data_IF_846491690392
#
_entry.id   IF_846491690392
#
_cell.length_a   1.000
_cell.length_b   1.000
_cell.length_c   1.000
_cell.angle_alpha   90.00
_cell.angle_beta   90.00
_cell.angle_gamma   90.00
#
_symmetry.space_group_name_H-M   'P 1'
#
loop_
_entity.id
_entity.type
_entity.pdbx_description
1 polymer ?
#
# COMPACT_ATOMS: atom_id res chain seq x y z
N UNK A 1 -3.14 -7.02 -15.91
CA UNK A 1 -1.67 -7.25 -15.57
C UNK A 1 -0.65 -6.45 -16.21
N UNK A 2 0.50 -7.07 -15.87
CA UNK A 2 1.67 -6.20 -16.63
C UNK A 2 2.49 -5.82 -15.55
N UNK A 3 3.78 -5.40 -15.84
CA UNK A 3 5.22 -4.71 -15.02
C UNK A 3 4.31 -3.65 -14.59
N UNK A 4 5.26 -3.18 -13.03
CA UNK A 4 5.14 -1.71 -12.36
C UNK A 4 5.54 -0.59 -13.52
N UNK A 5 4.46 0.69 -13.83
CA UNK A 5 4.44 1.69 -14.35
C UNK A 5 3.97 1.73 -15.58
N UNK A 6 3.33 0.62 -15.89
CA UNK A 6 2.32 0.34 -16.96
C UNK A 6 1.11 1.59 -17.35
N UNK A 7 0.83 2.02 -16.27
CA UNK A 7 -0.63 2.42 -16.00
C UNK A 7 -2.05 1.61 -15.54
N UNK A 8 -1.42 0.72 -14.98
CA UNK A 8 -3.07 -0.20 -14.72
C UNK A 8 -3.61 0.65 -13.42
N UNK A 9 -3.25 1.41 -12.43
CA UNK A 9 -3.95 1.99 -11.65
C UNK A 9 -4.68 2.84 -12.69
N UNK A 10 -4.08 3.69 -13.32
CA UNK A 10 -4.34 4.99 -14.28
C UNK A 10 -5.70 4.29 -15.12
N UNK A 11 -5.49 3.39 -15.85
CA UNK A 11 -6.83 2.98 -16.80
C UNK A 11 -7.92 2.36 -15.81
N UNK A 12 -7.35 1.47 -14.71
CA UNK A 12 -8.63 1.17 -13.88
C UNK A 12 -9.54 2.62 -13.53
N UNK A 13 -8.83 3.50 -12.72
CA UNK A 13 -9.77 4.69 -12.52
C UNK A 13 -10.21 5.14 -13.90
N UNK A 14 -9.47 5.35 -14.98
CA UNK A 14 -10.64 5.67 -15.87
C UNK A 14 -11.73 4.93 -16.57
N UNK A 15 -11.43 3.54 -16.29
CA UNK A 15 -12.72 3.21 -16.77
C UNK A 15 -13.82 2.76 -15.74
N UNK A 16 -13.14 3.13 -13.93
CA UNK A 16 -14.20 3.57 -13.16
C UNK A 16 -15.17 4.70 -13.54
N UNK A 17 -14.38 5.64 -13.68
CA UNK A 17 -14.71 7.33 -14.11
C UNK A 17 -15.40 7.19 -15.27
N UNK A 18 -15.41 6.45 -16.21
CA UNK A 18 -16.08 6.46 -17.72
C UNK A 18 -17.68 6.63 -17.63
N UNK A 19 -17.79 7.48 -18.57
CA UNK A 19 -19.43 7.43 -18.83
C UNK A 19 -20.15 6.70 -18.65
N UNK A 20 -20.10 5.78 -19.45
CA UNK A 20 -21.07 4.57 -19.85
C UNK A 20 -20.85 3.61 -18.27
N UNK A 21 -19.95 3.25 -17.78
CA UNK A 21 -19.80 2.60 -16.43
C UNK A 21 -20.55 3.26 -15.68
N UNK A 22 -20.47 5.03 -15.70
CA UNK A 22 -21.25 5.69 -14.36
C UNK A 22 -23.16 5.62 -14.80
N UNK A 23 -23.15 5.24 -16.10
CA UNK A 23 -24.74 5.32 -16.02
C UNK A 23 -25.11 3.69 -15.75
N UNK A 24 -24.52 2.63 -16.09
CA UNK A 24 -24.33 1.44 -15.60
C UNK A 24 -24.02 1.37 -14.15
N UNK A 25 -23.46 1.29 -13.41
CA UNK A 25 -23.20 1.15 -12.02
C UNK A 25 -23.50 2.34 -10.96
N UNK A 26 -23.96 3.88 -11.56
CA UNK A 26 -24.47 4.75 -10.92
C UNK A 26 -22.86 4.78 -9.67
N UNK A 27 -23.72 4.98 -8.32
CA UNK A 27 -22.58 5.19 -7.04
C UNK A 27 -21.77 4.06 -6.58
N UNK A 28 -22.18 3.06 -7.52
CA UNK A 28 -21.93 1.51 -7.00
C UNK A 28 -20.72 1.23 -7.65
N UNK A 29 -19.56 2.04 -7.84
CA UNK A 29 -18.41 1.70 -8.60
C UNK A 29 -17.38 2.51 -7.66
N UNK A 30 -16.43 1.27 -7.36
CA UNK A 30 -15.39 1.19 -5.83
C UNK A 30 -13.94 0.79 -6.79
N UNK A 31 -13.17 1.41 -6.16
CA UNK A 31 -11.48 1.18 -6.40
C UNK A 31 -10.90 1.08 -4.94
N UNK A 32 -10.66 0.03 -4.23
CA UNK A 32 -10.01 -0.47 -3.50
C UNK A 32 -8.06 -1.20 -3.54
N UNK A 33 -7.04 -0.24 -3.40
CA UNK A 33 -6.00 -0.36 -3.37
C UNK A 33 -5.75 -1.63 -2.25
N UNK A 34 -4.88 -2.71 -2.62
CA UNK A 34 -4.06 -3.84 -1.87
C UNK A 34 -2.86 -3.31 -0.69
N UNK A 35 -2.31 -1.93 -1.84
CA UNK A 35 -0.79 -1.90 -1.80
C UNK A 35 -0.03 -1.95 -0.18
N UNK A 36 -1.35 -1.67 0.86
CA UNK A 36 -0.83 -1.10 1.80
C UNK A 36 -1.58 -2.61 2.98
N UNK A 37 -1.92 -3.54 2.65
CA UNK A 37 -2.89 -4.98 2.70
C UNK A 37 -1.58 -5.80 2.93
N UNK A 38 -1.50 -6.57 4.00
CA UNK A 38 -0.24 -7.51 4.53
C UNK A 38 -0.73 -8.91 4.46
N UNK A 39 -2.20 -9.21 4.62
CA UNK A 39 -2.67 -10.22 3.95
C UNK A 39 -4.37 -10.22 3.48
N UNK A 40 -4.69 -11.05 3.03
CA UNK A 40 -6.19 -10.87 2.84
C UNK A 40 -7.30 -10.32 4.13
N UNK A 41 -7.28 -10.60 4.97
CA UNK A 41 -8.08 -10.20 5.96
C UNK A 41 -7.72 -8.67 6.20
N UNK A 42 -6.64 -7.70 5.91
CA UNK A 42 -6.68 -6.54 5.77
C UNK A 42 -7.13 -5.68 4.79
N UNK A 43 -7.13 -6.08 3.14
CA UNK A 43 -7.84 -6.31 2.34
C UNK A 43 -9.64 -5.92 2.45
N UNK A 44 -9.99 -7.22 3.15
CA UNK A 44 -11.17 -7.26 3.17
C UNK A 44 -12.05 -6.05 3.97
N UNK A 45 -11.01 -5.90 5.14
CA UNK A 45 -11.35 -5.28 5.76
C UNK A 45 -11.35 -3.54 4.82
N UNK A 46 -10.33 -3.26 4.39
CA UNK A 46 -10.39 -1.83 3.58
C UNK A 46 -11.20 -1.94 3.13
N UNK A 47 -12.01 -2.79 2.06
CA UNK A 47 -13.55 -2.76 1.44
C UNK A 47 -14.86 -2.12 2.21
N UNK A 48 -14.90 -3.15 4.15
CA UNK A 48 -16.12 -3.43 4.84
C UNK A 48 -16.02 -1.65 5.33
N UNK A 49 -14.33 -0.79 5.51
CA UNK A 49 -14.28 0.15 5.75
C UNK A 49 -14.82 1.17 4.49
N UNK A 50 -14.56 0.94 3.52
CA UNK A 50 -14.99 1.64 2.25
C UNK A 50 -16.39 1.71 1.55
N UNK A 51 -16.87 0.67 1.64
CA UNK A 51 -18.12 0.57 1.90
C UNK A 51 -19.30 0.89 3.63
N UNK A 52 -18.67 1.70 4.46
CA UNK A 52 -19.16 2.00 5.64
C UNK A 52 -19.95 0.69 6.27
N UNK A 53 -19.55 -0.76 6.57
CA UNK A 53 -19.98 -1.58 7.08
C UNK A 53 -19.25 -1.51 8.05
N UNK A 54 -20.27 -1.96 8.94
CA UNK A 54 -19.79 -2.60 10.56
C UNK A 54 -18.42 -3.42 10.49
N UNK A 55 -17.51 -3.73 10.89
CA UNK A 55 -16.64 -4.78 11.13
C UNK A 55 -17.40 -6.13 11.73
N UNK A 56 -17.48 -6.76 11.35
CA UNK A 56 -18.41 -8.36 11.08
C UNK A 56 -17.09 -9.25 11.39
N UNK A 57 -17.79 -10.08 12.34
CA UNK A 57 -17.39 -11.22 12.70
C UNK A 57 -16.71 -12.29 11.56
N UNK A 58 -17.19 -12.15 10.65
CA UNK A 58 -17.08 -12.90 9.21
C UNK A 58 -17.06 -11.51 7.88
N UNK A 59 -15.75 -11.03 7.76
CA UNK A 59 -15.62 -9.69 6.69
C UNK A 59 -16.49 -9.82 5.58
N UNK A 60 -16.07 -11.40 5.19
CA UNK A 60 -16.14 -11.90 3.82
C UNK A 60 -17.92 -12.20 3.38
N UNK A 61 -17.93 -12.74 4.33
CA UNK A 61 -19.48 -12.96 4.38
C UNK A 61 -20.73 -11.57 3.70
N UNK A 62 -20.35 -10.72 4.93
CA UNK A 62 -20.71 -9.07 5.09
C UNK A 62 -20.96 -8.95 3.81
N UNK A 63 -19.56 -8.52 3.62
CA UNK A 63 -19.25 -7.93 1.79
C UNK A 63 -20.03 -8.84 0.73
N UNK A 64 -20.04 -10.28 0.73
CA UNK A 64 -20.74 -10.63 -0.11
C UNK A 64 -22.37 -10.88 -0.14
N UNK A 65 -22.94 -10.61 1.17
CA UNK A 65 -24.34 -10.11 0.81
C UNK A 65 -24.52 -8.68 0.95
N UNK A 66 -23.43 -7.88 1.08
CA UNK A 66 -23.53 -6.76 1.03
C UNK A 66 -23.80 -6.31 -0.97
N UNK A 67 -22.84 -7.01 -1.55
CA UNK A 67 -22.93 -7.14 -3.17
C UNK A 67 -24.36 -8.14 -3.37
N UNK A 68 -24.62 -8.96 -3.07
CA UNK A 68 -25.78 -9.39 -3.11
C UNK A 68 -27.00 -9.12 -2.89
N UNK A 69 -27.36 -8.01 -2.35
CA UNK A 69 -27.99 -6.70 -1.87
C UNK A 69 -28.43 -5.77 -2.60
N UNK A 70 -27.58 -5.75 -3.45
CA UNK A 70 -27.49 -4.82 -4.83
C UNK A 70 -27.57 -5.16 -6.47
N UNK A 71 -28.10 -4.47 -6.86
CA UNK A 71 -28.50 -5.03 -8.51
C UNK A 71 -27.08 -5.47 -9.15
N UNK A 72 -26.05 -4.03 -9.08
CA UNK A 72 -25.24 -3.88 -9.60
C UNK A 72 -24.21 -3.24 -9.15
N UNK A 73 -22.84 -3.96 -8.61
CA UNK A 73 -21.66 -3.42 -8.32
C UNK A 73 -20.46 -3.40 -9.47
N UNK A 74 -19.72 -2.75 -9.52
CA UNK A 74 -18.31 -2.27 -10.13
C UNK A 74 -17.45 -2.72 -8.88
N UNK A 75 -16.40 -3.54 -8.75
CA UNK A 75 -15.32 -3.63 -7.43
C UNK A 75 -13.73 -3.47 -8.95
N UNK A 76 -12.90 -2.43 -8.66
CA UNK A 76 -11.60 -2.96 -8.84
C UNK A 76 -10.91 -3.28 -7.58
N UNK A 77 -9.94 -4.16 -7.33
CA UNK A 77 -8.73 -4.30 -6.58
C UNK A 77 -7.82 -4.25 -7.26
N UNK A 78 -6.82 -2.86 -6.78
CA UNK A 78 -5.59 -2.64 -7.46
C UNK A 78 -4.36 -2.94 -6.65
N UNK A 79 -3.47 -3.26 -7.51
CA UNK A 79 -2.01 -3.74 -6.84
C UNK A 79 -1.82 -5.06 -5.56
N UNK A 80 -3.08 -6.11 -6.36
CA UNK A 80 -3.30 -7.15 -5.55
C UNK A 80 -1.82 -8.33 -5.36
N UNK A 81 -0.94 -7.82 -6.05
CA UNK A 81 0.70 -8.42 -6.30
C UNK A 81 0.69 -8.34 -5.02
N UNK A 82 0.99 -7.25 -4.03
CA UNK A 82 1.01 -7.10 -2.55
C UNK A 82 0.79 -8.71 -1.35
N UNK A 83 -0.33 -9.21 -1.61
CA UNK A 83 -0.92 -10.02 -1.20
C UNK A 83 -1.00 -11.40 -1.79
N UNK A 84 -1.28 -11.26 -2.89
CA UNK A 84 -1.68 -13.05 -4.16
C UNK A 84 -0.01 -13.18 -4.39
N UNK A 85 1.46 -12.34 -4.49
CA UNK A 85 2.66 -13.15 -4.85
C UNK A 85 3.64 -12.75 -3.71
N UNK A 86 2.71 -12.81 -2.68
CA UNK A 86 3.14 -13.00 -0.79
C UNK A 86 4.46 -14.63 -0.78
N UNK A 87 5.13 -14.53 -0.43
CA UNK A 87 5.73 -15.73 0.00
C UNK A 87 5.48 -16.73 0.57
N UNK A 88 4.18 -15.92 1.56
CA UNK A 88 3.61 -17.11 2.93
C UNK A 88 2.29 -17.83 1.35
N UNK A 89 2.51 -19.11 1.17
CA UNK A 89 1.63 -19.86 0.43
C UNK A 89 0.57 -19.80 0.93
N UNK A 90 0.20 -19.62 2.13
CA UNK A 90 -1.28 -19.91 3.15
C UNK A 90 -2.03 -18.78 2.70
N UNK A 91 -1.00 -17.55 2.92
CA UNK A 91 -1.88 -16.31 2.84
C UNK A 91 -2.54 -16.14 1.03
N UNK A 92 -1.76 -16.62 0.23
CA UNK A 92 -2.03 -16.81 -1.21
C UNK A 92 -3.19 -17.22 -1.33
N UNK A 93 -3.40 -18.79 -1.05
CA UNK A 93 -4.68 -19.53 -0.84
C UNK A 93 -5.60 -19.31 -0.51
N UNK A 94 -5.47 -17.90 0.75
CA UNK A 94 -7.05 -17.55 1.32
C UNK A 94 -6.74 -16.58 0.57
N UNK A 95 -6.23 -15.62 -0.52
CA UNK A 95 -6.86 -14.10 -1.25
C UNK A 95 -7.21 -14.94 -2.48
N UNK A 96 -6.92 -15.98 -2.87
CA UNK A 96 -7.07 -16.97 -3.59
C UNK A 96 -9.11 -17.31 -3.61
N UNK A 97 -9.34 -17.91 -2.55
CA UNK A 97 -10.59 -18.39 -1.99
C UNK A 97 -11.35 -17.51 -2.03
N UNK A 98 -11.05 -16.09 -1.51
CA UNK A 98 -11.53 -14.61 -1.14
C UNK A 98 -11.90 -14.52 -2.86
N UNK A 99 -11.32 -14.03 -4.01
CA UNK A 99 -11.08 -13.55 -5.39
C UNK A 99 -12.39 -14.45 -5.81
N UNK A 100 -12.03 -16.36 -5.51
CA UNK A 100 -13.37 -17.11 -6.04
C UNK A 100 -14.64 -16.80 -5.89
N UNK A 101 -14.83 -16.70 -4.23
CA UNK A 101 -16.34 -16.22 -3.95
C UNK A 101 -16.47 -15.02 -4.37
N UNK A 102 -15.99 -13.74 -4.53
CA UNK A 102 -16.24 -12.37 -4.86
C UNK A 102 -17.38 -12.99 -6.27
N UNK A 103 -16.16 -13.50 -7.44
CA UNK A 103 -16.04 -13.40 -8.34
C UNK A 103 -17.43 -14.34 -9.03
N UNK A 104 -18.02 -15.51 -7.91
CA UNK A 104 -19.33 -15.89 -7.81
C UNK A 104 -20.61 -15.58 -7.40
N UNK A 105 -20.08 -13.66 -7.31
CA UNK A 105 -21.42 -13.17 -6.95
C UNK A 105 -21.91 -12.58 -8.16
N UNK A 106 -22.98 -12.74 -8.55
CA UNK A 106 -23.78 -12.17 -9.93
C UNK A 106 -24.07 -10.94 -10.54
N UNK A 107 -24.38 -10.05 -9.33
CA UNK A 107 -24.44 -8.78 -9.51
C UNK A 107 -23.51 -7.86 -9.23
N UNK A 108 -21.91 -8.67 -9.02
CA UNK A 108 -20.81 -8.02 -9.17
C UNK A 108 -19.66 -8.25 -10.15
N UNK A 109 -19.40 -7.18 -10.65
CA UNK A 109 -18.43 -6.84 -11.73
C UNK A 109 -17.01 -6.51 -11.06
N UNK A 110 -15.97 -7.46 -10.93
CA UNK A 110 -14.79 -7.48 -10.17
C UNK A 110 -13.37 -7.30 -11.42
N UNK A 111 -12.78 -6.00 -11.34
CA UNK A 111 -11.56 -6.17 -11.97
C UNK A 111 -10.66 -6.57 -10.84
N UNK A 112 -9.46 -6.67 -11.45
CA UNK A 112 -8.29 -6.85 -10.44
C UNK A 112 -7.15 -6.29 -11.43
N UNK A 113 -6.47 -5.14 -10.29
CA UNK A 113 -5.09 -5.07 -10.93
C UNK A 113 -4.05 -5.72 -10.41
N UNK A 114 -2.68 -6.35 -10.84
CA UNK A 114 -1.86 -7.18 -10.30
C UNK A 114 -0.25 -7.03 -11.46
N UNK A 115 0.88 -7.04 -10.89
CA UNK A 115 2.28 -7.63 -11.60
C UNK A 115 2.12 -8.51 -11.91
N UNK A 116 3.19 -8.70 -13.03
CA UNK A 116 3.07 -10.53 -13.70
C UNK A 116 2.00 -10.56 -14.81
N UNK A 117 2.10 -11.78 -15.28
CA UNK A 117 1.13 -12.07 -16.38
C UNK A 117 0.29 -13.08 -15.96
N UNK A 118 0.42 -13.74 -14.88
CA UNK A 118 -0.20 -15.10 -14.49
C UNK A 118 -1.51 -14.47 -14.19
N UNK A 119 -2.97 -15.02 -14.13
CA UNK A 119 -4.42 -14.50 -13.27
C UNK A 119 -4.17 -15.75 -11.44
N UNK A 120 -5.07 -14.67 -10.67
CA UNK A 120 -5.33 -15.86 -9.74
C UNK A 120 -6.72 -16.98 -10.26
N UNK A 121 -5.71 -18.25 -9.89
CA UNK A 121 -6.28 -19.15 -10.36
C UNK A 121 -7.79 -19.68 -9.41
N UNK A 122 -8.20 -20.81 -10.32
CA UNK A 122 -9.88 -21.13 -9.53
C UNK A 122 -10.82 -19.73 -9.87
N UNK A 123 -10.13 -18.78 -10.25
CA UNK A 123 -11.60 -17.41 -10.79
C UNK A 123 -11.81 -17.91 -12.30
N UNK A 124 -13.20 -18.34 -12.35
CA UNK A 124 -13.80 -17.89 -14.24
C UNK A 124 -13.55 -16.53 -14.51
N UNK A 125 -12.58 -16.20 -15.27
CA UNK A 125 -12.23 -14.60 -15.32
C UNK A 125 -12.85 -14.55 -16.73
N UNK A 126 -13.64 -13.82 -17.24
CA UNK A 126 -14.57 -12.98 -18.04
C UNK A 126 -13.37 -13.10 -19.83
N UNK A 127 -12.19 -12.32 -19.17
CA UNK A 127 -11.49 -12.66 -19.77
C UNK A 127 -9.92 -13.63 -20.23
N UNK A 128 -10.46 -14.60 -20.42
CA UNK A 128 -9.11 -15.78 -19.80
C UNK A 128 -8.14 -15.87 -20.06
N UNK A 129 -7.33 -14.72 -21.34
CA UNK A 129 -6.36 -13.74 -21.75
C UNK A 129 -6.30 -13.02 -20.95
N UNK A 130 -5.58 -12.63 -19.54
CA UNK A 130 -5.26 -11.32 -19.13
C UNK A 130 -5.62 -10.11 -19.71
N UNK A 131 -6.11 -9.60 -19.75
CA UNK A 131 -5.45 -8.15 -20.55
C UNK A 131 -4.24 -7.46 -19.42
N UNK A 132 -3.07 -7.87 -20.54
CA UNK A 132 -1.67 -7.62 -20.33
C UNK A 132 -1.29 -6.41 -20.90
N UNK A 133 -1.04 -5.09 -19.57
CA UNK A 133 -0.95 -4.01 -20.73
C UNK A 133 0.34 -3.74 -21.00
N UNK A 134 0.69 -3.49 -22.10
CA UNK A 134 1.78 -2.84 -23.16
C UNK A 134 2.56 -1.76 -22.90
N UNK A 135 3.63 -1.20 -23.22
CA UNK A 135 4.23 0.13 -23.11
C UNK A 135 3.18 0.62 -24.35
N UNK A 136 3.49 2.20 -24.25
CA UNK A 136 3.20 3.35 -25.17
C UNK A 136 3.11 2.92 -26.29
N UNK A 137 1.89 3.67 -27.51
CA UNK A 137 2.65 3.08 -28.91
C UNK A 137 3.84 4.59 -28.97
N UNK A 138 4.57 4.69 -30.04
CA UNK A 138 5.54 5.88 -30.15
C UNK A 138 4.65 7.12 -30.38
N UNK A 139 3.34 7.14 -31.46
CA UNK A 139 2.58 7.90 -30.95
C UNK A 139 1.78 8.61 -29.76
N UNK A 140 1.36 7.45 -29.23
CA UNK A 140 0.91 7.59 -27.64
C UNK A 140 1.80 8.49 -26.36
N UNK A 141 3.46 7.58 -27.00
CA UNK A 141 4.00 8.40 -26.05
C UNK A 141 4.72 9.14 -26.21
N UNK A 142 4.58 9.79 -27.50
CA UNK A 142 4.83 11.27 -28.09
C UNK A 142 4.07 12.20 -27.90
N UNK A 143 2.46 12.16 -27.77
CA UNK A 143 1.41 12.59 -27.51
C UNK A 143 1.07 12.77 -25.79
N UNK A 144 1.82 11.99 -25.03
CA UNK A 144 1.78 12.02 -23.26
C UNK A 144 2.84 12.78 -23.20
N UNK A 145 4.05 12.94 -23.97
CA UNK A 145 5.07 13.59 -23.55
C UNK A 145 4.96 15.20 -23.87
N UNK A 146 4.38 15.38 -24.67
CA UNK A 146 3.82 16.47 -25.48
C UNK A 146 2.30 17.41 -24.95
N UNK A 147 1.29 16.76 -24.25
CA UNK A 147 0.65 17.14 -23.28
C UNK A 147 1.05 17.95 -22.35
N UNK A 148 2.27 17.01 -21.74
CA UNK A 148 2.90 17.35 -20.39
C UNK A 148 3.87 18.56 -20.34
N UNK A 149 4.59 18.04 -21.51
CA UNK A 149 5.95 19.22 -21.50
C UNK A 149 5.65 20.24 -22.57
N UNK A 150 4.57 20.26 -23.16
CA UNK A 150 4.70 21.43 -24.41
C UNK A 150 5.15 20.99 -25.69
N UNK A 151 5.71 22.00 -26.71
CA UNK A 151 6.02 21.25 -28.01
C UNK A 151 7.64 22.00 -27.89
N UNK A 152 8.06 21.18 -28.33
CA UNK A 152 10.06 20.86 -28.30
C UNK A 152 10.30 21.23 -29.21
N UNK A 153 11.19 22.06 -29.32
CA UNK A 153 11.63 22.89 -30.71
C UNK A 153 12.62 21.89 -31.70
N UNK A 154 12.18 21.77 -33.37
CA UNK A 154 12.60 21.17 -34.24
C UNK A 154 13.63 20.63 -33.88
N UNK A 155 14.78 21.36 -33.90
CA UNK A 155 16.26 20.90 -33.58
C UNK A 155 16.23 19.29 -32.44
N UNK A 156 15.54 19.93 -30.98
CA UNK A 156 15.45 18.78 -30.54
C UNK A 156 14.32 17.59 -30.33
N UNK A 157 13.43 17.40 -31.40
CA UNK A 157 12.64 16.68 -31.43
C UNK A 157 13.61 15.22 -31.34
N UNK A 158 14.90 15.01 -32.57
CA UNK A 158 14.98 14.10 -32.31
C UNK A 158 15.72 13.22 -31.12
N UNK A 159 16.33 14.16 -30.24
CA UNK A 159 16.83 13.83 -28.87
C UNK A 159 15.35 13.54 -28.04
N UNK A 160 14.34 14.33 -28.03
CA UNK A 160 13.27 13.76 -27.72
C UNK A 160 12.98 12.20 -27.87
N UNK A 161 12.71 11.77 -29.18
CA UNK A 161 12.35 10.74 -29.52
C UNK A 161 13.25 9.84 -29.51
N UNK A 162 14.47 10.03 -29.41
CA UNK A 162 15.42 8.85 -29.15
C UNK A 162 15.08 8.90 -27.22
N UNK A 163 15.34 9.72 -27.01
CA UNK A 163 15.09 9.60 -25.32
C UNK A 163 13.68 8.23 -24.99
N UNK A 164 12.77 9.06 -25.80
CA UNK A 164 10.89 8.13 -25.78
C UNK A 164 11.61 6.54 -25.98
N UNK A 165 12.24 6.36 -26.56
CA UNK A 165 12.81 5.14 -27.11
C UNK A 165 13.83 4.22 -26.35
N UNK A 166 14.50 4.90 -25.83
CA UNK A 166 15.07 4.87 -24.61
C UNK A 166 14.51 4.22 -23.30
N UNK A 167 13.70 4.70 -23.27
CA UNK A 167 12.52 4.82 -21.44
C UNK A 167 11.53 3.31 -21.82
N UNK A 168 11.97 2.78 -23.24
CA UNK A 168 11.11 1.54 -23.88
C UNK A 168 9.38 2.18 -23.71
N UNK A 169 9.10 3.44 -24.27
CA UNK A 169 8.01 4.52 -24.60
C UNK A 169 6.97 3.55 -22.67
N UNK A 170 7.33 3.82 -21.36
CA UNK A 170 7.01 3.24 -20.47
C UNK A 170 6.23 4.48 -19.87
N UNK A 171 4.84 4.08 -19.74
CA UNK A 171 3.97 5.64 -19.21
C UNK A 171 4.44 6.53 -17.62
N UNK A 172 4.98 5.63 -16.90
CA UNK A 172 5.61 6.14 -15.61
C UNK A 172 7.07 7.20 -16.34
N UNK A 173 7.91 6.42 -16.89
CA UNK A 173 9.32 7.46 -17.41
C UNK A 173 8.90 8.31 -18.57
N UNK A 174 7.91 7.75 -19.49
CA UNK A 174 7.47 9.29 -20.23
C UNK A 174 7.08 10.21 -19.74
N UNK A 175 6.22 10.21 -18.24
CA UNK A 175 5.55 11.25 -17.65
C UNK A 175 6.95 11.75 -16.52
N UNK A 176 7.27 10.98 -16.06
CA UNK A 176 8.81 11.61 -15.43
C UNK A 176 9.49 12.54 -16.37
N UNK A 177 10.41 12.22 -17.45
CA UNK A 177 10.74 12.81 -18.63
C UNK A 177 10.29 13.89 -18.84
N UNK A 178 8.99 14.06 -19.28
CA UNK A 178 8.12 15.49 -19.55
C UNK A 178 8.03 16.36 -18.75
N UNK A 179 7.81 15.84 -17.33
CA UNK A 179 7.84 16.70 -16.15
C UNK A 179 9.34 17.69 -15.98
N UNK A 180 10.16 16.72 -16.53
CA UNK A 180 11.45 17.28 -16.14
C UNK A 180 11.60 18.17 -17.30
N UNK A 181 10.85 18.35 -18.43
CA UNK A 181 11.13 19.36 -19.49
C UNK A 181 10.07 20.73 -19.16
N UNK A 182 9.20 20.04 -18.59
CA UNK A 182 7.92 21.07 -18.24
C UNK A 182 8.66 22.29 -17.15
N UNK A 183 9.40 21.58 -16.43
CA UNK A 183 10.55 22.43 -15.77
C UNK A 183 11.35 23.41 -15.96
N UNK A 184 11.42 23.20 -17.79
CA UNK A 184 12.97 23.77 -18.03
C UNK A 184 14.10 22.88 -18.34
N UNK A 185 13.96 21.79 -17.91
CA UNK A 185 15.11 20.71 -18.25
C UNK A 185 15.33 20.92 -19.49
N UNK A 186 16.72 21.38 -20.37
CA UNK A 186 17.15 21.03 -21.72
C UNK A 186 17.24 19.53 -22.01
N UNK A 187 16.38 18.92 -23.42
CA UNK A 187 16.88 17.25 -23.32
C UNK A 187 17.63 17.19 -23.75
N UNK A 188 18.71 18.19 -24.29
CA UNK A 188 20.33 17.27 -24.50
C UNK A 188 21.05 17.65 -23.11
N UNK A 189 20.55 17.65 -21.60
CA UNK A 189 20.83 17.77 -20.81
C UNK A 189 20.26 16.42 -20.13
N UNK A 190 18.60 16.02 -20.55
CA UNK A 190 18.86 15.21 -20.17
C UNK A 190 18.85 13.56 -20.78
N UNK A 191 19.42 13.72 -21.95
CA UNK A 191 20.08 12.82 -22.38
C UNK A 191 21.47 12.24 -22.32
N UNK A 192 21.86 12.95 -21.55
CA UNK A 192 23.60 13.20 -21.05
C UNK A 192 23.20 12.41 -19.56
N UNK A 193 22.40 12.52 -19.03
CA UNK A 193 22.72 12.46 -17.48
C UNK A 193 21.87 10.83 -17.88
N UNK A 194 21.38 10.96 -18.77
CA UNK A 194 19.84 9.41 -18.95
C UNK A 194 21.25 9.07 -18.79
N UNK A 195 22.11 8.92 -20.21
CA UNK A 195 23.38 7.55 -20.24
C UNK A 195 24.02 7.33 -19.07
N UNK A 196 24.29 8.83 -18.60
CA UNK A 196 24.98 8.24 -17.15
C UNK A 196 24.24 7.26 -16.29
N UNK A 197 22.87 7.38 -15.82
CA UNK A 197 22.32 6.70 -15.19
C UNK A 197 22.30 5.49 -15.61
N UNK A 198 21.76 5.25 -16.75
CA UNK A 198 21.46 3.79 -16.80
C UNK A 198 22.40 2.93 -17.11
N UNK A 199 23.56 3.61 -17.83
CA UNK A 199 25.25 2.96 -17.99
C UNK A 199 25.58 2.54 -16.27
N UNK A 200 24.98 3.04 -15.28
CA UNK A 200 25.86 2.74 -13.83
C UNK A 200 24.45 1.83 -13.53
N UNK A 201 23.65 1.67 -14.01
CA UNK A 201 22.62 0.68 -12.97
C UNK A 201 22.82 -0.63 -13.94
N UNK A 202 22.91 -0.48 -15.68
CA UNK A 202 23.29 -1.68 -16.27
C UNK A 202 24.76 -2.41 -15.88
N UNK A 203 25.10 -1.59 -15.08
CA UNK A 203 26.67 -2.29 -14.44
C UNK A 203 26.35 -3.22 -13.12
N UNK A 204 25.55 -3.29 -12.52
CA UNK A 204 25.16 -3.85 -11.14
C UNK A 204 24.20 -4.69 -11.41
N UNK A 205 23.70 -4.58 -11.91
CA UNK A 205 22.47 -5.86 -12.69
C UNK A 205 21.40 -5.71 -13.59
N UNK A 206 21.79 -6.12 -14.79
CA UNK A 206 20.46 -6.28 -15.71
C UNK A 206 18.97 -6.77 -15.55
N UNK A 207 18.01 -6.02 -15.54
CA UNK A 207 17.14 -6.53 -15.21
C UNK A 207 15.63 -5.89 -16.47
N UNK A 208 16.65 -5.24 -17.06
CA UNK A 208 15.40 -4.66 -18.26
C UNK A 208 14.72 -3.48 -18.06
N UNK A 209 13.21 -3.76 -18.67
CA UNK A 209 12.04 -2.87 -17.92
C UNK A 209 12.05 -1.87 -16.32
N UNK A 210 12.21 -3.03 -15.99
CA UNK A 210 12.64 -2.36 -14.53
C UNK A 210 13.92 -1.50 -14.29
N UNK A 211 14.73 -1.36 -14.84
CA UNK A 211 15.96 -0.78 -14.87
C UNK A 211 15.35 0.63 -15.65
N UNK A 212 14.49 0.54 -16.63
CA UNK A 212 13.92 1.72 -17.27
C UNK A 212 12.95 2.48 -16.20
N UNK A 213 12.72 1.90 -15.40
CA UNK A 213 11.84 2.76 -14.56
C UNK A 213 12.58 3.16 -13.16
N UNK A 214 13.40 2.21 -12.78
CA UNK A 214 14.33 2.83 -11.74
C UNK A 214 15.24 4.08 -12.48
N UNK A 215 15.92 3.90 -13.13
CA UNK A 215 16.44 4.80 -14.20
C UNK A 215 15.74 6.38 -14.34
N UNK A 216 14.51 5.89 -14.43
CA UNK A 216 13.75 7.68 -14.94
C UNK A 216 13.69 8.01 -13.30
N UNK A 217 12.71 7.07 -12.21
CA UNK A 217 13.00 7.82 -10.80
C UNK A 217 14.32 8.63 -10.54
N UNK A 218 15.47 7.35 -11.00
CA UNK A 218 17.03 8.15 -10.44
C UNK A 218 17.00 9.04 -11.13
N UNK A 219 16.83 9.36 -12.36
CA UNK A 219 17.15 11.10 -12.58
C UNK A 219 15.77 11.95 -12.67
N UNK A 220 14.94 11.34 -12.17
CA UNK A 220 14.23 12.57 -11.46
C UNK A 220 14.50 13.20 -9.85
N UNK A 221 14.86 12.26 -8.86
CA UNK A 221 15.64 12.67 -8.37
C UNK A 221 16.90 13.44 -8.29
N UNK A 222 17.59 13.02 -8.75
CA UNK A 222 18.80 13.58 -9.39
C UNK A 222 18.38 15.12 -9.60
N UNK A 223 17.16 15.68 -10.23
CA UNK A 223 17.13 17.03 -10.36
C UNK A 223 16.39 17.94 -9.31
N UNK A 224 16.04 17.00 -7.77
CA UNK A 224 16.12 17.73 -6.97
C UNK A 224 17.14 18.82 -6.55
N UNK A 225 16.32 19.79 -6.08
CA UNK A 225 17.57 20.93 -5.40
C UNK A 225 18.67 20.17 -4.72
N UNK A 226 20.28 20.48 -5.08
CA UNK A 226 21.48 19.61 -4.18
C UNK A 226 21.81 20.56 -2.87
N UNK A 227 21.37 21.58 -3.01
CA UNK A 227 21.00 22.87 -1.64
C UNK A 227 20.25 22.57 -1.04
N UNK A 228 19.21 22.14 -0.79
CA UNK A 228 18.42 22.15 0.00
C UNK A 228 17.40 20.68 0.02
N UNK A 229 18.06 19.88 1.36
CA UNK A 229 17.36 18.24 1.32
C UNK A 229 16.19 18.16 1.88
N UNK A 230 15.75 19.40 2.02
CA UNK A 230 13.71 19.03 2.19
C UNK A 230 13.37 18.62 1.58
N UNK A 231 13.30 18.34 -0.17
CA UNK A 231 12.61 17.71 -0.88
C UNK A 231 12.74 16.41 -0.70
N UNK A 232 14.16 15.71 -0.87
CA UNK A 232 14.55 14.54 -0.72
C UNK A 232 13.95 14.18 0.62
N UNK A 233 14.29 14.14 1.23
CA UNK A 233 13.83 14.20 2.74
C UNK A 233 12.23 13.66 2.81
N UNK A 234 11.24 14.66 2.47
CA UNK A 234 9.64 14.64 2.46
C UNK A 234 9.64 13.74 1.84
N UNK A 235 10.20 13.15 1.15
CA UNK A 235 9.89 12.20 -0.37
C UNK A 235 10.41 10.78 0.30
N UNK A 236 11.17 10.87 1.02
CA UNK A 236 12.10 9.57 1.59
C UNK A 236 11.22 9.21 2.74
N UNK A 237 10.55 10.30 3.65
CA UNK A 237 9.45 10.22 4.56
C UNK A 237 7.97 9.59 4.00
N UNK A 238 7.61 10.05 3.18
CA UNK A 238 6.19 9.59 2.21
C UNK A 238 6.79 7.88 1.87
N UNK A 239 7.53 7.98 1.52
CA UNK A 239 7.63 6.28 1.35
C UNK A 239 7.80 5.44 1.89
N UNK A 240 8.06 5.95 3.56
CA UNK A 240 7.65 5.04 4.42
C UNK A 240 6.03 4.75 4.73
N UNK A 241 5.36 5.50 4.06
CA UNK A 241 3.76 5.85 4.08
C UNK A 241 2.87 4.83 3.43
N UNK A 242 2.94 3.52 2.94
CA UNK A 242 2.08 2.94 2.06
C UNK A 242 0.76 3.84 1.77
N UNK A 243 -0.23 3.83 2.64
CA UNK A 243 -1.58 4.61 2.86
C UNK A 243 -1.57 6.23 2.33
N UNK A 244 0.19 6.75 2.62
CA UNK A 244 -0.13 7.84 2.11
C UNK A 244 0.29 9.02 3.08
N UNK A 245 0.87 10.06 3.21
CA UNK A 245 1.00 10.90 4.10
C UNK A 245 -0.12 11.99 4.38
N UNK A 246 -1.32 11.93 5.49
CA UNK A 246 -2.31 12.81 5.65
C UNK A 246 -2.00 14.02 5.86
N UNK A 247 -2.98 14.92 5.85
CA UNK A 247 -2.89 16.64 6.19
C UNK A 247 -2.26 16.50 7.78
N UNK A 248 -2.85 15.83 8.86
CA UNK A 248 -2.08 16.29 10.22
C UNK A 248 -1.04 15.64 10.53
N UNK A 249 -0.74 14.51 9.84
CA UNK A 249 0.43 13.90 9.92
C UNK A 249 1.60 15.00 9.29
N UNK A 250 1.56 15.49 8.34
CA UNK A 250 2.42 16.46 7.85
C UNK A 250 2.85 17.76 8.40
N UNK A 251 1.45 18.22 9.24
CA UNK A 251 1.29 19.94 9.58
C UNK A 251 2.07 19.01 11.28
N UNK A 252 2.73 17.89 11.82
CA UNK A 252 3.31 17.61 12.79
C UNK A 252 4.78 17.80 12.46
N UNK A 253 4.88 16.79 11.50
CA UNK A 253 5.94 16.69 10.91
C UNK A 253 6.81 17.74 10.27
N UNK A 254 6.30 18.81 10.10
CA UNK A 254 6.63 20.38 9.64
C UNK A 254 7.42 20.72 10.51
N UNK A 255 6.53 20.70 11.99
CA UNK A 255 7.43 21.44 13.45
C UNK A 255 8.23 20.79 14.19
N UNK A 256 7.81 19.14 13.88
CA UNK A 256 9.16 18.36 14.59
C UNK A 256 10.42 17.83 13.27
N UNK A 257 10.43 17.83 11.96
CA UNK A 257 11.46 17.79 11.61
C UNK A 257 12.27 19.57 11.21
N UNK A 258 11.59 20.26 11.43
CA UNK A 258 12.10 21.99 11.51
C UNK A 258 11.97 22.13 9.98
N UNK A 259 11.56 21.67 9.12
CA UNK A 259 11.07 21.79 7.56
C UNK A 259 10.85 23.59 7.55
N UNK A 260 11.54 24.02 7.07
CA UNK A 260 11.40 26.05 7.03
C UNK A 260 10.49 25.80 5.87
N UNK A 261 10.05 25.13 4.91
CA UNK A 261 8.72 25.27 3.81
C UNK A 261 8.59 24.14 3.34
N UNK A 262 7.71 23.23 4.11
CA UNK A 262 7.07 21.96 4.00
C UNK A 262 6.45 21.70 2.32
N UNK A 263 5.56 23.21 2.08
CA UNK A 263 4.55 22.83 1.19
C UNK A 263 5.62 23.51 -0.25
N UNK A 264 7.10 24.53 -0.03
CA UNK A 264 7.69 24.08 -1.29
C UNK A 264 8.40 22.95 -1.49
N UNK A 265 8.61 22.38 -0.54
CA UNK A 265 9.36 20.93 -0.51
C UNK A 265 8.52 20.03 -2.06
N UNK A 266 7.21 20.41 -1.00
CA UNK A 266 5.56 19.35 -2.06
C UNK A 266 5.53 19.81 -3.04
N UNK A 267 5.59 20.97 -3.39
CA UNK A 267 5.60 21.04 -5.10
C UNK A 267 6.60 20.95 -5.64
N UNK A 268 7.43 21.17 -5.28
CA UNK A 268 9.51 20.17 -6.08
C UNK A 268 9.13 19.21 -6.36
N UNK A 269 8.36 17.96 -5.28
CA UNK A 269 8.40 16.87 -5.65
C UNK A 269 7.05 16.11 -6.52
N UNK A 270 6.31 17.04 -6.32
CA UNK A 270 5.07 17.26 -7.07
C UNK A 270 5.48 17.37 -8.28
N UNK A 271 5.82 18.77 -8.79
CA UNK A 271 5.93 18.95 -10.33
C UNK A 271 7.04 18.36 -10.85
N UNK A 272 7.76 17.60 -10.30
CA UNK A 272 8.33 16.37 -10.60
C UNK A 272 7.33 14.40 -10.67
N UNK A 273 6.16 15.00 -10.27
CA UNK A 273 5.37 13.92 -10.37
C UNK A 273 5.92 12.27 -9.66
N UNK A 274 6.85 12.79 -8.88
CA UNK A 274 7.27 11.79 -7.61
C UNK A 274 6.24 11.79 -7.01
N UNK A 275 5.49 12.51 -6.48
CA UNK A 275 4.07 12.14 -5.65
C UNK A 275 2.91 13.34 -6.58
N UNK A 276 1.66 12.46 -5.94
CA UNK A 276 0.38 12.83 -6.21
C UNK A 276 -0.02 13.57 -5.10
N UNK A 277 -1.08 14.20 -5.31
CA UNK A 277 -2.13 14.74 -3.53
C UNK A 277 -3.54 14.72 -4.43
N UNK A 278 -4.29 13.89 -3.82
CA UNK A 278 -5.53 13.33 -3.38
C UNK A 278 -6.19 14.80 -2.88
N UNK A 279 -7.96 14.67 -3.65
CA UNK A 279 -8.92 15.01 -2.94
C UNK A 279 -8.94 15.46 -1.27
N UNK A 280 -8.45 14.63 -0.58
CA UNK A 280 -8.50 14.59 0.69
C UNK A 280 -7.12 15.00 1.50
N UNK A 281 -6.34 15.97 0.71
CA UNK A 281 -5.04 17.09 0.82
C UNK A 281 -4.37 15.28 1.42
N UNK A 282 -4.21 14.12 1.37
CA UNK A 282 -3.40 12.82 1.35
C UNK A 282 -2.28 12.95 -0.06
N UNK A 283 -1.10 12.88 0.96
CA UNK A 283 -0.10 12.95 -0.02
C UNK A 283 0.36 11.28 -0.31
N UNK A 284 0.67 10.84 -1.71
CA UNK A 284 0.54 9.81 -2.07
C UNK A 284 1.97 9.26 -3.03
N UNK A 285 2.11 8.03 -2.88
CA UNK A 285 3.20 8.19 -4.30
C UNK A 285 3.18 6.89 -4.81
N UNK A 286 3.19 6.38 -6.42
CA UNK A 286 3.20 5.43 -7.13
C UNK A 286 4.18 4.43 -6.52
N UNK A 287 3.42 3.36 -6.36
CA UNK A 287 4.14 1.67 -5.45
C UNK A 287 5.72 1.68 -6.36
N UNK A 288 5.73 1.64 -7.91
CA UNK A 288 6.92 1.42 -8.42
C UNK A 288 7.58 2.54 -7.87
N UNK A 289 7.58 4.05 -7.45
CA UNK A 289 8.67 5.23 -7.33
C UNK A 289 9.11 4.94 -5.50
N UNK A 290 7.71 4.27 -4.77
CA UNK A 290 7.62 4.26 -3.60
C UNK A 290 9.06 2.93 -3.09
N UNK A 291 8.87 2.05 -4.16
CA UNK A 291 9.77 0.99 -3.87
C UNK A 291 11.44 1.46 -4.23
N UNK A 292 11.22 1.94 -5.25
CA UNK A 292 12.81 2.85 -5.21
C UNK A 292 13.30 3.40 -3.97
N UNK A 293 12.63 4.23 -3.90
CA UNK A 293 12.81 5.58 -2.84
C UNK A 293 13.12 4.55 -1.55
N UNK A 294 12.62 3.61 -1.16
CA UNK A 294 12.55 3.08 0.01
C UNK A 294 13.89 2.08 -0.02
N UNK A 295 13.96 1.66 -0.72
CA UNK A 295 15.06 0.74 -1.40
C UNK A 295 17.13 1.84 -1.43
N UNK A 296 16.61 2.86 -2.00
CA UNK A 296 17.74 3.53 -2.15
C UNK A 296 18.22 4.96 -1.11
N UNK A 297 16.78 5.43 -0.55
CA UNK A 297 16.55 6.90 -0.39
C UNK A 297 16.29 6.52 1.26
N UNK A 298 17.05 6.39 2.19
CA UNK A 298 16.90 6.64 3.42
C UNK A 298 16.57 8.08 4.19
N UNK A 299 15.71 7.91 4.78
CA UNK A 299 15.19 9.55 5.55
C UNK A 299 16.35 9.82 6.82
N UNK A 300 16.95 11.07 6.86
CA UNK A 300 18.29 11.21 7.99
C UNK A 300 17.09 10.63 9.51
N UNK A 301 17.80 10.09 10.08
CA UNK A 301 17.49 9.19 11.37
C UNK A 301 16.66 9.99 12.24
N UNK A 302 17.51 11.38 12.40
CA UNK A 302 15.94 12.59 13.22
C UNK A 302 14.78 12.69 12.98
N UNK A 303 14.29 12.58 11.62
CA UNK A 303 13.34 13.18 10.62
C UNK A 303 12.74 11.54 10.80
N UNK A 304 12.96 10.55 10.90
CA UNK A 304 12.52 9.23 10.82
C UNK A 304 11.81 8.91 12.45
N UNK A 305 12.47 9.14 13.18
CA UNK A 305 12.28 9.26 14.63
C UNK A 305 10.99 10.20 15.12
N UNK A 306 10.99 11.60 14.89
CA UNK A 306 9.84 12.47 14.46
C UNK A 306 8.70 11.58 14.07
N UNK A 307 8.71 11.01 12.73
CA UNK A 307 7.44 10.07 12.00
C UNK A 307 7.20 9.21 13.33
N UNK A 308 8.66 8.28 13.53
CA UNK A 308 7.76 7.11 14.57
C UNK A 308 6.87 8.01 15.83
N UNK A 309 7.40 8.98 16.10
CA UNK A 309 6.78 9.90 17.40
C UNK A 309 5.59 9.95 17.28
N UNK A 310 5.38 10.79 15.80
CA UNK A 310 4.05 10.92 15.63
C UNK A 310 2.81 9.56 15.41
N UNK A 311 3.62 8.15 14.97
CA UNK A 311 2.85 7.37 14.67
C UNK A 311 2.33 6.48 16.23
N UNK A 312 3.92 6.64 17.34
CA UNK A 312 3.36 6.25 18.30
C UNK A 312 2.02 6.98 19.03
N UNK A 313 2.27 8.32 18.99
CA UNK A 313 1.00 8.93 19.41
C UNK A 313 -0.53 8.87 18.67
N UNK A 314 -0.55 8.77 17.39
CA UNK A 314 -1.52 7.91 17.11
C UNK A 314 -1.99 6.87 17.23
N UNK A 315 -1.19 5.56 17.75
CA UNK A 315 -0.98 4.55 18.59
C UNK A 315 -1.95 4.63 19.69
N UNK A 316 -1.54 5.50 20.51
CA UNK A 316 -1.73 6.24 21.60
C UNK A 316 -3.46 6.20 22.16
N UNK A 317 -3.65 6.90 21.24
CA UNK A 317 -4.98 7.46 20.82
C UNK A 317 -6.03 6.09 20.51
N UNK A 318 -5.29 5.49 20.19
CA UNK A 318 -6.49 3.94 20.49
C UNK A 318 -7.18 3.57 21.35
N UNK A 319 -9.16 3.87 21.23
CA UNK A 319 -9.97 3.54 21.99
C UNK A 319 -9.64 2.35 22.91
N UNK A 320 -9.26 1.81 24.17
CA UNK A 320 -9.19 0.15 24.12
C UNK A 320 -10.88 -0.24 24.71
N UNK A 321 -11.77 1.08 24.94
CA UNK A 321 -13.31 0.45 24.93
C UNK A 321 -13.70 1.06 23.65
N UNK A 322 -14.91 0.66 24.12
CA UNK A 322 -16.19 1.11 23.13
C UNK A 322 -17.46 1.75 24.24
N UNK A 323 -16.77 3.29 23.51
CA UNK A 323 -17.18 4.46 24.53
C UNK A 323 -17.93 5.01 23.82
N UNK A 324 -18.58 6.07 23.79
CA UNK A 324 -19.07 7.56 22.89
C UNK A 324 -18.45 8.14 22.06
N UNK A 325 -16.77 7.91 22.41
CA UNK A 325 -15.22 8.28 21.96
C UNK A 325 -15.24 7.81 20.70
N UNK A 326 -15.21 6.30 21.01
CA UNK A 326 -15.10 5.50 19.97
C UNK A 326 -15.03 5.41 18.26
N UNK A 327 -15.91 5.91 18.05
CA UNK A 327 -16.43 5.95 16.75
C UNK A 327 -15.22 6.97 15.80
N UNK A 328 -15.15 8.46 16.28
CA UNK A 328 -14.67 9.38 16.16
C UNK A 328 -13.01 9.15 15.90
N UNK A 329 -12.55 8.19 17.35
CA UNK A 329 -11.65 7.88 16.99
C UNK A 329 -10.71 6.54 16.53
N UNK A 330 -12.26 5.76 16.60
CA UNK A 330 -11.70 4.85 14.77
C UNK A 330 -11.34 5.20 13.49
N UNK A 331 -12.41 6.29 13.31
CA UNK A 331 -12.32 6.94 11.98
C UNK A 331 -10.95 8.32 11.73
N UNK A 332 -10.34 7.93 12.97
CA UNK A 332 -9.01 8.86 12.74
C UNK A 332 -8.13 7.63 12.39
N UNK A 333 -7.97 6.70 13.13
CA UNK A 333 -7.00 5.25 13.55
C UNK A 333 -7.17 4.55 12.19
N UNK A 334 -8.13 3.92 11.74
CA UNK A 334 -8.73 3.09 10.64
C UNK A 334 -7.99 3.56 9.37
N UNK A 335 -7.92 4.44 8.64
CA UNK A 335 -6.88 4.96 7.62
C UNK A 335 -5.77 5.10 7.52
N UNK A 336 -5.03 4.88 9.36
CA UNK A 336 -3.50 4.76 9.84
C UNK A 336 -2.48 3.60 10.07
N UNK A 337 -3.93 2.24 9.81
CA UNK A 337 -3.57 1.21 9.79
C UNK A 337 -2.29 0.27 9.42
N UNK A 338 -2.26 0.31 8.21
CA UNK A 338 -1.26 -0.01 6.77
C UNK A 338 -0.26 0.82 7.15
N UNK A 339 0.30 2.31 7.70
CA UNK A 339 1.17 3.00 8.12
C UNK A 339 1.43 2.62 9.56
N UNK A 340 0.59 2.46 10.81
CA UNK A 340 1.75 1.59 11.88
C UNK A 340 2.48 0.25 11.47
N UNK A 341 1.34 -0.60 10.88
CA UNK A 341 2.19 -1.46 10.45
C UNK A 341 3.58 -1.71 9.75
N UNK A 342 3.70 -0.89 8.61
CA UNK A 342 4.83 -0.33 8.05
C UNK A 342 5.74 0.06 8.54
N UNK A 343 5.69 1.25 9.94
CA UNK A 343 6.35 1.82 10.86
C UNK A 343 6.88 0.70 12.05
N UNK A 344 6.01 0.11 12.95
CA UNK A 344 6.05 -0.69 13.73
C UNK A 344 7.13 -1.60 13.11
N UNK A 345 6.29 -2.62 12.52
CA UNK A 345 7.09 -3.87 12.60
C UNK A 345 8.86 -3.97 12.02
N UNK A 346 9.18 -3.50 11.27
CA UNK A 346 10.54 -3.00 11.21
C UNK A 346 11.23 -2.36 12.30
N UNK A 347 10.58 -1.79 13.64
CA UNK A 347 11.01 -1.25 14.50
C UNK A 347 11.23 -2.27 15.36
N UNK A 348 10.55 -3.39 15.46
CA UNK A 348 10.60 -4.46 16.03
C UNK A 348 11.65 -6.20 15.69
N UNK A 349 11.59 -5.89 14.15
CA UNK A 349 12.20 -7.02 13.80
C UNK A 349 14.00 -6.20 13.54
N UNK A 350 14.66 -5.15 14.26
CA UNK A 350 15.46 -4.54 14.70
C UNK A 350 16.08 -5.39 15.49
N UNK A 351 17.23 -6.55 15.04
CA UNK A 351 17.50 -7.87 16.33
C UNK A 351 18.64 -6.91 16.91
N UNK A 352 19.48 -5.87 16.72
CA UNK A 352 20.48 -5.82 17.54
C UNK A 352 20.26 -4.73 18.83
N UNK A 353 18.98 -4.46 18.80
CA UNK A 353 18.05 -2.87 19.98
C UNK A 353 17.31 -3.82 20.60
N UNK A 354 17.11 -3.57 21.77
CA UNK A 354 15.72 -3.61 22.38
C UNK A 354 14.65 -2.50 21.97
N UNK A 355 13.44 -3.13 21.96
CA UNK A 355 12.16 -2.59 21.99
C UNK A 355 11.88 -1.38 22.50
N UNK A 356 11.89 -0.36 22.29
CA UNK A 356 11.56 1.03 23.49
C UNK A 356 9.82 0.79 23.42
N UNK A 357 10.47 1.65 24.92
CA UNK A 357 8.26 1.56 25.73
C UNK A 357 7.69 1.81 24.78
N UNK A 358 7.97 3.05 24.29
CA UNK A 358 6.89 3.22 23.10
C UNK A 358 6.36 2.71 22.10
N UNK A 359 7.34 1.82 21.55
CA UNK A 359 6.92 0.94 20.65
C UNK A 359 5.54 -0.58 21.20
N UNK A 360 6.11 -0.77 22.26
CA UNK A 360 5.61 -2.12 22.98
C UNK A 360 4.18 -1.35 23.37
N UNK A 361 4.05 -0.10 23.88
CA UNK A 361 2.94 0.69 23.80
C UNK A 361 2.46 0.83 22.96
N UNK A 362 2.61 0.94 21.76
CA UNK A 362 2.04 1.25 20.47
C UNK A 362 1.66 0.11 19.73
N UNK A 363 2.21 -0.61 19.97
CA UNK A 363 1.45 -1.98 19.45
C UNK A 363 0.82 -2.58 20.37
N UNK A 364 0.88 -2.62 21.63
CA UNK A 364 -0.22 -2.98 22.23
C UNK A 364 -1.33 -2.32 22.23
N UNK A 365 -1.28 -0.55 21.95
CA UNK A 365 -2.72 0.11 21.80
C UNK A 365 -3.29 -0.29 20.41
N UNK A 366 -2.76 -0.46 19.31
CA UNK A 366 -3.21 -0.66 18.20
C UNK A 366 -3.87 -1.99 17.77
N UNK A 367 -2.83 -3.08 18.59
CA UNK A 367 -3.10 -4.11 18.59
C UNK A 367 -4.75 -4.74 19.48
N UNK A 368 -4.91 -3.99 20.53
CA UNK A 368 -5.71 -3.98 21.76
C UNK A 368 -7.01 -3.15 21.14
N UNK A 369 -6.59 -2.28 20.00
CA UNK A 369 -8.07 -1.36 19.19
C UNK A 369 -8.10 -2.16 18.06
N UNK A 370 -7.36 -3.14 17.24
CA UNK A 370 -7.48 -4.15 16.20
C UNK A 370 -8.21 -5.10 16.56
N UNK A 371 -8.67 -5.41 18.11
CA UNK A 371 -9.98 -6.36 18.51
C UNK A 371 -11.34 -5.95 18.60
N UNK A 372 -11.52 -4.61 18.14
CA UNK A 372 -12.69 -3.93 18.08
C UNK A 372 -12.87 -3.41 16.55
N UNK A 373 -12.14 -3.42 15.60
CA UNK A 373 -12.00 -2.93 14.56
C UNK A 373 -11.73 -4.24 13.50
N UNK A 374 -10.79 -4.82 13.18
CA UNK A 374 -9.71 -5.63 12.55
C UNK A 374 -8.56 -6.30 13.75
N UNK A 375 -8.96 -7.32 13.76
CA UNK A 375 -8.16 -8.65 14.83
C UNK A 375 -6.88 -8.62 13.46
N UNK A 376 -5.82 -8.40 14.26
CA UNK A 376 -4.61 -8.68 13.75
C UNK A 376 -3.48 -8.78 14.50
N UNK A 377 -2.73 -9.96 14.61
CA UNK A 377 -1.89 -10.62 15.45
C UNK A 377 -0.62 -10.19 15.49
N UNK A 378 -0.44 -9.56 13.99
CA UNK A 378 1.37 -9.83 13.55
C UNK A 378 2.10 -8.80 14.28
N UNK A 379 1.81 -7.39 14.85
CA UNK A 379 2.76 -6.83 15.15
C UNK A 379 2.63 -7.39 17.23
N UNK A 380 2.24 -7.85 17.76
CA UNK A 380 1.96 -9.37 18.91
C UNK A 380 3.08 -10.37 18.40
N UNK A 381 2.75 -10.72 17.36
CA UNK A 381 3.57 -12.05 17.47
C UNK A 381 4.64 -11.88 17.02
N UNK A 382 5.57 -10.55 16.18
CA UNK A 382 6.56 -10.17 16.20
C UNK A 382 7.00 -10.15 17.55
N UNK A 383 6.54 -9.03 18.56
CA UNK A 383 6.91 -8.52 19.54
C UNK A 383 7.13 -9.36 20.67
N UNK A 384 6.18 -10.39 20.77
CA UNK A 384 6.65 -11.15 22.14
C UNK A 384 7.47 -11.98 22.31
N UNK A 385 8.13 -12.42 20.96
CA UNK A 385 9.70 -13.05 21.12
C UNK A 385 10.99 -12.00 21.57
N UNK A 386 10.72 -10.25 21.37
CA UNK A 386 11.37 -9.72 21.62
C UNK A 386 11.75 -9.17 22.98
N UNK A 387 10.58 -9.20 23.80
CA UNK A 387 9.61 -8.31 25.41
C UNK A 387 9.47 -9.63 26.57
N UNK A 388 10.39 -10.71 26.11
CA UNK A 388 10.31 -11.71 27.26
C UNK A 388 11.16 -11.74 28.87
N UNK A 389 12.03 -10.24 28.34
CA UNK A 389 12.70 -10.18 29.34
C UNK A 389 11.59 -8.52 30.25
N UNK A 390 10.92 -8.40 30.40
CA UNK A 390 9.80 -7.27 30.22
C UNK A 390 8.67 -8.46 31.08
N UNK A 391 8.25 -8.61 31.82
CA UNK A 391 7.17 -9.50 32.22
C UNK A 391 5.75 -8.90 32.62
N UNK A 392 5.89 -7.35 32.73
CA UNK A 392 4.88 -6.97 33.01
C UNK A 392 4.18 -6.46 31.44
N UNK A 393 5.04 -6.24 30.28
CA UNK A 393 4.67 -5.88 29.19
C UNK A 393 4.45 -7.04 28.37
N UNK A 394 5.39 -7.81 28.71
CA UNK A 394 5.18 -10.01 27.83
C UNK A 394 3.08 -10.08 28.44
N UNK A 395 3.36 -10.12 29.64
CA UNK A 395 1.74 -10.16 30.69
C UNK A 395 0.41 -9.48 29.97
N UNK A 396 0.86 -8.34 29.17
CA UNK A 396 0.21 -7.32 28.72
C UNK A 396 -0.01 -8.04 27.03
N UNK A 397 0.81 -7.89 26.34
CA UNK A 397 0.85 -8.28 24.97
C UNK A 397 0.33 -9.98 24.68
N UNK A 398 0.16 -10.68 25.89
CA UNK A 398 0.05 -12.25 26.07
C UNK A 398 -1.61 -11.83 26.15
N UNK A 399 -2.31 -11.06 27.43
CA UNK A 399 -3.37 -10.68 27.50
C UNK A 399 -4.04 -10.25 26.16
N UNK A 400 -3.52 -9.65 25.53
CA UNK A 400 -4.45 -8.75 23.93
C UNK A 400 -4.45 -9.78 22.70
N UNK A 401 -3.11 -10.60 22.86
CA UNK A 401 -3.50 -11.97 21.77
C UNK A 401 -4.13 -12.96 22.41
N UNK A 402 -4.15 -13.46 23.43
CA UNK A 402 -5.32 -14.37 23.53
C UNK A 402 -7.10 -13.72 23.52
N UNK A 403 -7.30 -12.40 24.12
CA UNK A 403 -8.40 -11.46 23.21
C UNK A 403 -8.24 -11.79 22.05
N UNK A 404 -7.52 -11.27 21.04
CA UNK A 404 -8.00 -11.88 19.76
C UNK A 404 -7.87 -13.01 19.43
N UNK A 405 -7.19 -13.37 19.85
CA UNK A 405 -7.54 -15.51 19.49
C UNK A 405 -9.03 -15.68 19.94
N UNK A 406 -9.27 -15.45 20.81
CA UNK A 406 -10.65 -15.35 21.55
C UNK A 406 -11.81 -14.82 20.50
N UNK A 407 -11.28 -13.55 20.03
CA UNK A 407 -12.54 -12.71 18.99
C UNK A 407 -12.37 -13.48 17.61
N UNK A 408 -11.44 -14.39 17.44
CA UNK A 408 -11.10 -14.81 15.99
C UNK A 408 -11.69 -16.79 16.15
N UNK A 409 -11.82 -16.92 17.15
CA UNK A 409 -12.22 -18.11 17.64
C UNK A 409 -13.78 -18.25 18.34
N UNK A 410 -14.34 -17.32 18.78
CA UNK A 410 -15.51 -17.34 18.72
C UNK A 410 -16.25 -16.62 17.25
N UNK A 411 -15.47 -16.87 16.40
CA UNK A 411 -15.93 -16.60 14.93
C UNK A 411 -16.11 -18.26 14.56
N UNK A 412 -17.53 -18.84 14.15
CA UNK A 412 -17.95 -19.84 13.49
C UNK A 412 -17.60 -20.24 11.99
N UNK A 413 -16.71 -19.20 11.82
CA UNK A 413 -16.72 -19.15 10.13
C UNK A 413 -14.95 -19.06 9.38
N UNK A 414 -14.12 -19.02 10.80
CA UNK A 414 -12.33 -18.54 10.63
C UNK A 414 -11.83 -20.07 10.76
N UNK A 415 -12.12 -21.24 11.13
CA UNK A 415 -12.25 -22.09 11.43
C UNK A 415 -12.47 -23.72 10.45
N UNK A 416 -12.34 -24.05 9.41
CA UNK A 416 -12.83 -24.77 8.61
C UNK A 416 -12.65 -26.62 9.36
N UNK A 417 -11.19 -26.58 10.37
CA UNK A 417 -10.67 -27.61 10.55
C UNK A 417 -11.67 -27.91 11.99
N UNK A 418 -12.11 -27.23 12.54
CA UNK A 418 -12.84 -27.20 13.83
C UNK A 418 -13.92 -29.13 13.94
N UNK A 419 -14.26 -28.96 12.94
CA UNK A 419 -14.98 -30.67 12.12
C UNK A 419 -14.87 -31.48 11.89
N UNK A 420 -13.16 -31.14 11.98
CA UNK A 420 -12.18 -32.37 11.45
C UNK A 420 -11.58 -32.87 12.90
N UNK A 421 -11.61 -32.40 13.75
CA UNK A 421 -11.08 -32.90 15.10
C UNK A 421 -11.81 -33.12 16.42
N UNK A 422 -13.06 -33.94 16.19
CA UNK A 422 -14.16 -35.22 16.74
C UNK A 422 -14.06 -36.18 16.24
N UNK A 423 -13.15 -37.40 17.54
CA UNK A 423 -13.66 -38.62 17.23
C UNK A 423 -14.31 -38.24 18.49
N UNK A 424 -15.55 -38.69 18.41
CA UNK A 424 -16.55 -39.65 19.65
C UNK A 424 -15.34 -39.99 20.94
N UNK A 425 -16.06 -39.52 22.51
CA UNK A 425 -15.93 -39.99 23.23
C UNK A 425 -15.47 -41.17 23.71
N UNK A 426 -14.27 -41.28 24.44
CA UNK A 426 -14.07 -41.91 25.33
C UNK A 426 -13.96 -41.03 26.81
N UNK A 427 -14.98 -41.77 27.63
CA UNK A 427 -15.06 -41.49 29.04
C UNK A 427 -14.39 -42.17 29.94
N UNK A 428 -12.92 -41.58 30.32
CA UNK A 428 -12.30 -42.12 31.29
C UNK A 428 -11.94 -40.70 32.56
N UNK A 429 -12.53 -41.48 33.35
CA UNK A 429 -11.86 -41.07 34.84
C UNK A 429 -10.58 -40.51 35.02
N UNK A 430 -9.70 -39.29 35.49
CA UNK A 430 -8.92 -39.08 36.36
C UNK A 430 -9.33 -39.24 37.49
N UNK A 431 -9.54 -39.57 38.82
CA UNK A 431 -9.07 -39.49 40.10
C UNK A 431 -8.66 -38.71 41.00
N UNK A 432 -8.88 -37.43 41.51
CA UNK A 432 -7.83 -37.24 42.52
C UNK A 432 -7.03 -37.74 42.95
N UNK A 433 -5.93 -38.02 43.29
CA UNK A 433 -5.27 -38.64 44.24
C UNK A 433 -4.28 -37.64 44.98
N UNK A 434 -5.03 -36.67 46.23
CA UNK A 434 -4.48 -36.35 47.52
C UNK A 434 -3.77 -37.18 47.74
N UNK A 435 -2.44 -37.07 48.16
CA UNK A 435 -1.45 -37.33 49.08
C UNK A 435 -0.11 -37.04 49.24
#
# INVERSE_FOLDING_TARGET
MGAGGLGKTTLATAVVQHVDVAVTFVARRFLVTAEAAVGVDDLLIGMLTTFGLSTSSDPLASLLQHFRSHERTLLVIDNLETIWNSANAQQRCMTEAVLSKLANVTSLTLIITCRGADLPPDVEWANRDAIVLSTLSPDAALATFTDIAGDVPTPDQPVRDALLKEVDYMPLAVTLLARLVARGKQLRDLDRRWNSVHMGMLRTQPNGRLDNVDASVQLSIAFLPSDDPAPLQLLSLCAQLPDGMRLPVRNELEGLCGFRDIDGALDVIQGLALVYVTDDDTIRMLSPIRLYVLEKHRPFAAHRASLLQVYYEIARHAPWKIDSQFPAARDRILPELSNLDALLLPEIQTFDELPSTDLIDAVNAVSGFSRHSVPNERLLGALIPRIEHLPEYLALSHRILARLHQRLALDPYINPLADVWMPHAVISRWEICID
#
